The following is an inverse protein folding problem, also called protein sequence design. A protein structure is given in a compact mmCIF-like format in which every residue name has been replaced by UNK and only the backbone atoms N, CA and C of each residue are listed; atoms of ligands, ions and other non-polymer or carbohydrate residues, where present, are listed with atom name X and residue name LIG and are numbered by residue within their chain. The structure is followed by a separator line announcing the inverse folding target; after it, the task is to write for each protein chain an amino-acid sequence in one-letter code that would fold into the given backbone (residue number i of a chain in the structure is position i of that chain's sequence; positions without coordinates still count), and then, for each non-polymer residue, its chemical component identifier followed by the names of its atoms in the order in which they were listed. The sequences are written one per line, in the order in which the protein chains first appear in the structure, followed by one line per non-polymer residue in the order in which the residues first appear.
data_IF_494720348507
#
_entry.id   IF_494720348507
#
_cell.length_a   1.000
_cell.length_b   1.000
_cell.length_c   1.000
_cell.angle_alpha   90.00
_cell.angle_beta   90.00
_cell.angle_gamma   90.00
#
_symmetry.space_group_name_H-M   'P 1'
#
loop_
_entity.id
_entity.type
_entity.pdbx_description
1 polymer ?
#
# COMPACT_ATOMS: atom_id res chain seq x y z
N UNK A 1 -14.97 7.72 1.03
CA UNK A 1 -14.19 6.81 0.19
C UNK A 1 -14.03 5.46 1.00
N UNK A 2 -14.10 4.16 0.37
CA UNK A 2 -13.32 2.85 1.08
C UNK A 2 -13.06 2.45 0.02
N UNK A 3 -11.50 2.04 0.15
CA UNK A 3 -10.76 1.57 -1.01
C UNK A 3 -9.92 0.10 -0.41
N UNK A 4 -9.76 -0.87 -0.78
CA UNK A 4 -8.45 -2.04 -0.61
C UNK A 4 -7.94 -2.47 -1.49
N UNK A 5 -6.42 -3.04 -1.22
CA UNK A 5 -5.35 -3.00 -2.20
C UNK A 5 -5.87 -2.01 -3.68
N UNK A 6 -5.74 -0.32 -3.58
CA UNK A 6 -5.62 0.02 -4.20
C UNK A 6 -4.62 1.08 -4.29
N UNK A 7 -4.24 1.23 -3.40
CA UNK A 7 -2.30 1.74 -2.51
C UNK A 7 -1.53 0.88 -3.40
N UNK A 8 -1.44 -0.15 -3.24
CA UNK A 8 -0.12 -1.10 -3.94
C UNK A 8 0.13 -1.25 -5.61
N UNK A 9 -1.27 -0.87 -6.61
CA UNK A 9 -1.61 -0.71 -7.55
C UNK A 9 -0.88 0.86 -8.24
N UNK A 10 -0.76 1.73 -7.67
CA UNK A 10 -0.25 3.06 -7.20
C UNK A 10 1.16 3.34 -8.35
N UNK A 11 1.34 4.44 -9.05
CA UNK A 11 2.84 4.16 -9.90
C UNK A 11 3.73 4.70 -8.91
N UNK A 12 5.01 4.00 -8.99
CA UNK A 12 5.99 3.95 -8.47
C UNK A 12 7.16 4.18 -9.32
N UNK A 13 8.50 4.87 -8.29
CA UNK A 13 9.99 4.56 -9.42
C UNK A 13 10.85 3.86 -8.01
N UNK A 14 11.39 3.26 -8.79
CA UNK A 14 12.37 2.04 -8.12
C UNK A 14 13.72 2.89 -8.12
N UNK A 15 14.72 3.09 -7.52
CA UNK A 15 16.14 3.43 -7.64
C UNK A 15 17.07 2.62 -6.98
N UNK A 16 18.12 2.01 -7.16
CA UNK A 16 18.87 1.39 -7.03
C UNK A 16 20.41 2.01 -6.76
N UNK A 17 20.94 2.08 -5.91
CA UNK A 17 22.64 2.56 -4.93
C UNK A 17 23.47 2.02 -6.19
N UNK A 18 24.63 2.53 -6.40
CA UNK A 18 25.42 2.23 -7.14
C UNK A 18 26.73 3.07 -6.58
N UNK A 19 27.50 2.60 -5.52
CA UNK A 19 28.24 3.35 -4.96
C UNK A 19 27.93 4.74 -3.94
N UNK A 20 28.13 5.74 -4.30
CA UNK A 20 27.28 6.84 -3.83
C UNK A 20 26.23 7.44 -4.37
N UNK A 21 26.07 6.82 -5.92
CA UNK A 21 24.69 7.37 -6.30
C UNK A 21 23.50 6.78 -6.08
N UNK A 22 22.45 7.07 -6.58
CA UNK A 22 21.35 6.52 -7.04
C UNK A 22 20.64 6.53 -8.42
N UNK A 23 20.21 5.34 -8.85
CA UNK A 23 19.95 5.40 -10.57
C UNK A 23 18.57 4.56 -10.49
N UNK A 24 17.81 5.16 -11.41
CA UNK A 24 16.28 4.88 -11.65
C UNK A 24 16.05 4.00 -12.26
N UNK A 25 15.71 2.58 -11.72
CA UNK A 25 15.06 1.03 -12.77
C UNK A 25 13.90 1.98 -13.82
N UNK A 26 14.63 1.59 -14.55
CA UNK A 26 13.90 1.66 -16.26
C UNK A 26 13.90 0.23 -16.67
N UNK A 27 12.78 0.41 -17.43
CA UNK A 27 12.52 -0.54 -18.75
C UNK A 27 12.94 -0.12 -20.32
N UNK A 28 13.54 -0.94 -20.56
CA UNK A 28 14.09 -0.66 -21.90
C UNK A 28 13.95 -2.34 -22.62
N UNK A 29 14.40 -2.14 -23.80
CA UNK A 29 14.74 -3.34 -25.04
C UNK A 29 16.36 -3.78 -24.71
N UNK A 30 16.70 -5.07 -24.62
CA UNK A 30 17.76 -6.05 -24.62
C UNK A 30 18.51 -6.17 -26.37
N UNK A 31 19.11 -6.62 -26.39
CA UNK A 31 19.59 -6.60 -27.79
C UNK A 31 18.77 -7.30 -28.59
N UNK A 32 17.78 -8.66 -28.63
CA UNK A 32 17.20 -9.44 -29.02
C UNK A 32 15.73 -8.65 -29.01
N UNK A 33 15.34 -7.51 -28.03
CA UNK A 33 14.22 -6.75 -28.65
C UNK A 33 13.15 -7.09 -27.45
N UNK A 34 13.78 -7.87 -26.57
CA UNK A 34 12.52 -8.48 -25.34
C UNK A 34 13.04 -7.43 -24.42
N UNK A 35 12.21 -7.17 -23.49
CA UNK A 35 11.53 -6.25 -22.24
C UNK A 35 12.66 -6.48 -21.20
N UNK A 36 13.75 -5.52 -20.53
CA UNK A 36 14.86 -5.75 -19.70
C UNK A 36 14.45 -4.51 -18.58
N UNK A 37 15.21 -4.84 -17.43
CA UNK A 37 15.42 -4.00 -16.50
C UNK A 37 16.53 -3.21 -16.49
N UNK A 38 17.02 -1.89 -16.58
CA UNK A 38 17.44 -1.10 -16.89
C UNK A 38 18.00 -0.01 -15.94
N UNK A 39 19.16 0.92 -15.81
CA UNK A 39 19.89 1.81 -14.41
C UNK A 39 19.59 3.00 -15.68
N UNK A 40 18.75 3.79 -14.70
CA UNK A 40 18.95 5.62 -15.63
C UNK A 40 20.95 5.35 -15.76
N UNK A 41 21.16 6.36 -16.85
CA UNK A 41 22.44 6.60 -17.10
C UNK A 41 22.89 7.96 -15.92
N UNK A 42 21.81 9.18 -15.59
CA UNK A 42 22.21 9.89 -14.72
C UNK A 42 22.01 9.74 -13.37
N UNK A 43 23.12 9.50 -12.31
CA UNK A 43 22.92 9.39 -10.86
C UNK A 43 22.51 10.72 -10.53
N UNK A 44 22.00 10.26 -9.41
CA UNK A 44 21.01 11.43 -8.89
C UNK A 44 21.83 11.26 -7.33
N UNK A 45 20.78 12.52 -6.23
CA UNK A 45 21.46 11.72 -4.57
C UNK A 45 20.28 10.79 -4.55
N UNK A 46 20.27 10.44 -3.12
CA UNK A 46 19.51 9.87 -2.75
C UNK A 46 17.97 9.99 -2.23
N UNK A 47 17.01 9.41 -2.92
CA UNK A 47 16.07 10.03 -3.04
C UNK A 47 14.93 9.93 -1.64
N UNK A 48 13.72 10.71 -1.28
CA UNK A 48 13.28 10.79 -0.13
C UNK A 48 13.31 9.41 0.44
N UNK A 49 13.41 9.48 1.73
CA UNK A 49 13.30 8.12 2.88
C UNK A 49 14.07 7.07 2.54
N UNK A 50 15.24 7.29 1.98
CA UNK A 50 16.22 6.62 1.58
C UNK A 50 16.66 6.45 2.84
N UNK A 51 17.06 4.78 3.50
CA UNK A 51 17.75 4.79 4.36
C UNK A 51 19.44 4.44 4.02
N UNK A 52 20.77 5.15 4.74
CA UNK A 52 22.01 4.78 4.48
C UNK A 52 22.20 3.29 4.28
N UNK A 53 21.58 2.15 4.78
CA UNK A 53 22.00 0.89 3.74
C UNK A 53 21.10 0.17 2.97
N UNK A 54 20.07 1.33 2.87
CA UNK A 54 19.35 0.97 1.57
C UNK A 54 20.20 0.66 0.51
N UNK A 55 19.75 -0.49 -0.29
CA UNK A 55 19.99 -0.72 -1.73
C UNK A 55 19.82 -0.50 -3.00
N UNK A 56 17.99 -0.68 -2.39
CA UNK A 56 16.70 -0.46 -3.22
C UNK A 56 15.93 0.73 -2.71
N UNK A 57 15.10 1.44 -3.32
CA UNK A 57 13.91 2.46 -2.65
C UNK A 57 12.94 2.69 -3.33
N UNK A 58 11.46 2.36 -3.19
CA UNK A 58 10.86 2.30 -3.69
C UNK A 58 10.06 4.23 -3.34
N UNK A 59 9.85 5.13 -4.61
CA UNK A 59 9.02 5.98 -4.39
C UNK A 59 7.66 6.13 -5.01
N UNK A 60 6.83 6.36 -4.28
CA UNK A 60 5.09 5.68 -4.77
C UNK A 60 4.58 7.16 -5.23
N UNK A 61 4.90 7.59 -6.10
CA UNK A 61 4.48 9.03 -6.95
C UNK A 61 3.13 9.01 -6.90
N UNK A 62 2.45 8.00 -7.18
CA UNK A 62 0.83 7.68 -7.12
C UNK A 62 0.49 8.51 -6.16
N UNK A 63 0.88 8.56 -4.43
CA UNK A 63 0.32 8.87 -3.58
C UNK A 63 0.05 10.49 -3.33
N UNK A 64 1.33 11.20 -4.24
CA UNK A 64 1.09 12.88 -3.92
C UNK A 64 -0.21 12.97 -4.64
N UNK A 65 -0.34 12.25 -5.90
CA UNK A 65 -1.41 12.60 -7.10
C UNK A 65 -2.85 12.42 -6.07
N UNK A 66 -3.08 11.09 -5.53
CA UNK A 66 -4.25 10.96 -4.99
C UNK A 66 -4.39 11.40 -3.05
N UNK A 67 -2.99 12.12 -2.62
CA UNK A 67 -3.56 13.08 -1.66
C UNK A 67 -3.46 14.44 -2.02
N UNK A 68 -2.85 15.12 -3.21
CA UNK A 68 -3.64 16.96 -4.09
C UNK A 68 -5.37 16.37 -4.58
N UNK A 69 -5.21 15.11 -5.06
CA UNK A 69 -6.73 15.20 -4.84
C UNK A 69 -7.75 15.40 -4.13
N UNK A 70 -7.40 14.37 -2.90
CA UNK A 70 -8.24 14.49 -1.13
C UNK A 70 -8.23 16.12 -1.14
N UNK A 71 -6.96 16.48 -1.01
CA UNK A 71 -7.01 18.11 -0.01
C UNK A 71 -7.49 18.50 -1.19
N UNK A 72 -7.61 19.06 -2.38
CA UNK A 72 -8.77 19.72 -3.34
C UNK A 72 -10.24 19.95 -3.21
N UNK A 73 -10.84 18.31 -3.24
CA UNK A 73 -11.78 17.92 -2.46
C UNK A 73 -12.43 18.52 -1.17
N UNK A 74 -11.34 18.38 -0.42
CA UNK A 74 -11.79 19.24 1.30
C UNK A 74 -11.66 20.62 1.05
N UNK A 75 -10.73 21.57 0.22
CA UNK A 75 -10.68 22.55 0.16
C UNK A 75 -12.08 23.05 -0.58
N UNK A 76 -12.56 22.33 -1.39
CA UNK A 76 -13.71 23.05 -2.39
C UNK A 76 -15.30 22.56 -1.09
N UNK A 77 -14.90 22.39 -0.30
CA UNK A 77 -16.04 22.20 0.81
C UNK A 77 -16.57 20.57 0.38
N UNK A 78 -16.25 19.69 -0.45
CA UNK A 78 -16.58 18.65 0.17
C UNK A 78 -15.97 17.84 1.59
N UNK A 79 -16.68 17.04 2.78
CA UNK A 79 -16.01 16.69 3.29
C UNK A 79 -15.74 14.99 3.04
N UNK A 80 -14.67 14.69 3.23
CA UNK A 80 -13.75 13.66 2.71
C UNK A 80 -13.56 12.96 4.11
N UNK A 81 -13.72 11.34 4.10
CA UNK A 81 -13.24 10.35 5.05
C UNK A 81 -13.03 9.30 3.93
N UNK A 82 -11.75 9.37 3.77
CA UNK A 82 -10.68 8.13 2.73
C UNK A 82 -10.07 6.79 3.43
N UNK A 83 -10.79 5.63 3.80
CA UNK A 83 -10.13 4.64 4.60
C UNK A 83 -9.67 3.78 3.30
N UNK A 84 -8.27 3.64 3.24
CA UNK A 84 -7.51 2.54 2.62
C UNK A 84 -7.23 2.05 3.47
N UNK A 85 -6.99 -0.23 3.12
CA UNK A 85 -6.75 -0.76 3.43
C UNK A 85 -5.88 -1.77 2.28
N UNK A 86 -4.86 -2.01 2.85
CA UNK A 86 -2.96 -2.18 1.61
C UNK A 86 -2.35 -2.51 2.92
N UNK A 87 -1.40 -3.38 1.79
CA UNK A 87 0.08 -3.79 2.52
C UNK A 87 1.09 -3.00 2.53
N UNK A 88 1.97 -3.38 3.38
CA UNK A 88 3.35 -2.59 3.16
C UNK A 88 3.79 -2.00 4.79
N UNK A 89 5.09 -1.45 4.90
CA UNK A 89 5.74 -1.10 6.17
C UNK A 89 5.09 -0.04 6.19
N UNK A 90 5.09 0.31 7.77
CA UNK A 90 4.28 2.03 8.46
C UNK A 90 5.51 2.87 8.35
N UNK A 91 6.86 2.39 8.86
CA UNK A 91 8.08 3.69 9.21
C UNK A 91 9.14 3.81 8.67
N UNK A 92 9.28 2.52 7.52
CA UNK A 92 10.30 2.68 6.13
C UNK A 92 9.67 2.72 5.00
N UNK A 93 10.59 3.56 3.77
CA UNK A 93 10.10 3.03 2.53
C UNK A 93 10.08 1.75 2.12
N UNK A 94 9.52 1.42 1.19
CA UNK A 94 9.45 0.15 0.93
C UNK A 94 10.81 -0.04 -0.12
N UNK A 95 11.29 -1.39 -0.27
CA UNK A 95 12.56 -1.23 -1.20
C UNK A 95 12.57 -2.88 -1.97
N UNK A 96 12.69 -2.82 -3.60
CA UNK A 96 12.17 -4.09 -3.98
C UNK A 96 10.91 -4.85 -3.79
N UNK A 97 10.17 -4.10 -3.42
CA UNK A 97 9.09 -4.87 -3.22
C UNK A 97 8.20 -5.03 -4.84
N UNK A 98 8.17 -4.34 -5.76
CA UNK A 98 7.65 -4.78 -7.02
C UNK A 98 7.35 -6.40 -7.20
N UNK A 99 6.50 -6.96 -7.49
CA UNK A 99 5.99 -8.06 -7.64
C UNK A 99 5.10 -8.34 -8.89
N UNK A 100 4.55 -9.08 -9.62
CA UNK A 100 3.46 -9.12 -10.62
C UNK A 100 2.98 -10.65 -10.26
N UNK A 101 1.61 -10.65 -10.55
CA UNK A 101 1.02 -11.87 -10.57
C UNK A 101 0.10 -12.26 -12.12
N UNK A 102 -0.23 -13.25 -12.44
CA UNK A 102 -0.86 -13.73 -13.28
C UNK A 102 -1.54 -15.45 -13.01
N UNK A 103 -3.00 -15.03 -13.18
CA UNK A 103 -3.95 -15.67 -12.94
C UNK A 103 -3.88 -16.84 -11.75
N UNK A 104 -3.34 -15.96 -10.67
CA UNK A 104 -3.17 -16.75 -9.20
C UNK A 104 -1.28 -16.93 -8.99
N UNK A 105 -0.46 -16.85 -9.80
CA UNK A 105 0.74 -17.30 -9.74
C UNK A 105 1.90 -16.24 -9.84
N UNK A 106 2.58 -15.89 -9.13
CA UNK A 106 3.47 -14.53 -9.06
C UNK A 106 4.64 -15.03 -10.63
N UNK A 107 4.28 -13.99 -11.03
CA UNK A 107 5.79 -13.79 -12.54
C UNK A 107 6.74 -13.14 -12.57
N UNK A 108 7.05 -12.94 -13.65
CA UNK A 108 8.32 -11.65 -13.46
C UNK A 108 7.54 -10.40 -13.80
N UNK A 109 7.76 -9.01 -13.61
CA UNK A 109 7.07 -7.79 -13.60
C UNK A 109 7.08 -7.49 -15.61
N UNK A 110 7.70 -8.38 -16.38
CA UNK A 110 8.28 -7.76 -17.86
C UNK A 110 7.55 -8.74 -18.11
N UNK A 111 6.62 -10.14 -17.78
CA UNK A 111 5.59 -11.03 -18.49
C UNK A 111 4.34 -10.41 -18.93
N UNK A 112 3.92 -10.70 -20.40
CA UNK A 112 2.50 -10.09 -20.53
C UNK A 112 2.22 -8.61 -20.13
N UNK A 113 2.59 -7.59 -20.93
CA UNK A 113 2.87 -6.01 -20.24
C UNK A 113 0.90 -5.77 -20.72
N UNK A 114 0.43 -5.59 -19.69
CA UNK A 114 -1.25 -5.06 -19.86
C UNK A 114 -2.08 -6.28 -19.59
N UNK A 115 -1.48 -7.32 -19.41
CA UNK A 115 -2.58 -8.64 -18.85
C UNK A 115 -1.73 -9.17 -17.28
N UNK A 116 -0.72 -8.61 -16.80
CA UNK A 116 -0.30 -8.53 -14.96
C UNK A 116 -0.19 -7.91 -14.45
N UNK A 117 -0.84 -7.97 -13.61
CA UNK A 117 -1.14 -7.59 -12.05
C UNK A 117 0.01 -7.06 -11.78
N UNK A 118 0.41 -6.01 -11.39
CA UNK A 118 1.66 -5.13 -10.73
C UNK A 118 1.47 -4.67 -9.75
N UNK A 119 2.27 -4.80 -8.13
CA UNK A 119 2.08 -4.55 -7.03
C UNK A 119 3.48 -4.19 -6.29
N UNK A 120 2.98 -2.80 -5.54
CA UNK A 120 4.19 -2.56 -5.14
C UNK A 120 3.87 -2.53 -3.31
N UNK A 121 5.19 -2.58 -2.42
CA UNK A 121 4.30 -2.35 -0.67
C UNK A 121 4.47 -1.14 -0.44
N UNK A 122 3.12 -0.59 -0.50
CA UNK A 122 2.77 0.68 0.39
C UNK A 122 3.47 1.44 1.30
N UNK A 123 3.97 2.85 1.24
CA UNK A 123 4.95 3.71 1.95
C UNK A 123 3.50 4.54 2.73
N UNK A 124 3.25 3.76 3.93
CA UNK A 124 2.05 4.27 4.94
C UNK A 124 3.00 5.59 5.22
N UNK A 125 4.39 5.27 6.05
CA UNK A 125 4.87 6.95 6.35
C UNK A 125 4.89 8.19 5.41
N UNK A 126 4.78 7.59 4.24
CA UNK A 126 5.16 8.85 3.07
C UNK A 126 3.71 9.26 2.65
N UNK A 127 2.49 8.24 2.83
CA UNK A 127 0.87 8.30 2.95
C UNK A 127 0.47 9.87 3.45
N UNK A 128 1.03 8.93 4.94
CA UNK A 128 0.75 10.15 6.43
C UNK A 128 1.36 11.14 5.99
N UNK A 129 2.63 11.27 6.23
CA UNK A 129 3.56 12.98 5.67
C UNK A 129 2.64 13.77 4.87
N UNK A 130 2.75 13.53 3.53
CA UNK A 130 1.85 14.19 2.40
C UNK A 130 0.57 14.61 3.01
N UNK A 131 -0.26 13.52 3.33
CA UNK A 131 -1.61 14.01 4.15
C UNK A 131 -1.58 15.19 4.84
N UNK A 132 -0.97 14.82 5.88
CA UNK A 132 -0.56 16.11 7.02
C UNK A 132 0.12 17.25 6.90
N UNK A 133 0.80 17.19 5.70
CA UNK A 133 1.57 18.51 4.79
C UNK A 133 0.69 19.00 4.10
N UNK A 134 -0.35 18.56 3.79
CA UNK A 134 -1.75 19.06 2.99
C UNK A 134 -2.75 19.77 3.04
N UNK A 135 -2.37 19.39 4.92
CA UNK A 135 -3.64 19.96 6.28
C UNK A 135 -5.13 19.22 6.22
N UNK A 136 -4.41 17.60 5.87
CA UNK A 136 -5.36 16.68 6.19
C UNK A 136 -5.19 16.10 7.68
N UNK A 137 -6.28 15.95 7.92
CA UNK A 137 -6.16 14.94 9.19
C UNK A 137 -6.34 13.07 9.44
N UNK A 138 -5.02 12.72 9.91
CA UNK A 138 -4.10 11.27 9.44
C UNK A 138 -4.91 10.04 10.64
N UNK A 139 -5.79 9.59 11.03
CA UNK A 139 -5.58 8.24 11.87
C UNK A 139 -5.45 6.91 11.25
N UNK A 140 -4.44 6.39 12.05
CA UNK A 140 -3.56 5.36 11.71
C UNK A 140 -1.77 5.78 11.16
N UNK A 141 -1.29 4.80 10.33
CA UNK A 141 -1.71 3.38 10.00
C UNK A 141 -1.92 2.26 11.50
N UNK A 142 -2.41 1.74 11.40
CA UNK A 142 -2.32 0.31 12.25
C UNK A 142 -2.89 -0.98 11.39
N UNK A 143 -2.35 -1.92 12.36
CA UNK A 143 -2.15 -3.27 11.94
C UNK A 143 -4.16 -3.52 11.47
N UNK A 144 -4.37 -4.18 10.25
CA UNK A 144 -5.87 -4.88 9.85
C UNK A 144 -6.74 -5.95 10.68
N UNK A 145 -5.51 -6.46 11.66
CA UNK A 145 -6.21 -6.84 12.39
C UNK A 145 -6.94 -6.18 13.68
N UNK A 146 -6.38 -5.26 14.20
CA UNK A 146 -6.38 -4.98 15.60
C UNK A 146 -7.59 -3.59 14.99
N UNK A 147 -7.51 -2.89 13.40
CA UNK A 147 -8.72 -2.20 13.06
C UNK A 147 -10.49 -2.82 13.25
N UNK A 148 -10.27 -3.99 12.64
CA UNK A 148 -11.06 -5.13 12.13
C UNK A 148 -11.40 -5.50 13.77
N UNK A 149 -10.76 -5.69 14.45
CA UNK A 149 -11.51 -6.38 16.25
C UNK A 149 -11.54 -5.20 16.39
N UNK A 150 -11.21 -3.92 16.72
CA UNK A 150 -11.65 -2.33 16.97
C UNK A 150 -13.60 -2.20 16.64
N UNK A 151 -13.73 -2.73 15.45
CA UNK A 151 -15.24 -2.64 14.37
C UNK A 151 -15.91 -3.83 14.87
N UNK A 152 -15.56 -5.00 15.94
CA UNK A 152 -16.06 -5.73 16.39
C UNK A 152 -16.23 -6.90 15.77
N UNK A 153 -15.60 -7.31 15.00
CA UNK A 153 -15.37 -8.38 14.13
C UNK A 153 -15.35 -9.95 14.57
N UNK A 154 -14.83 -9.86 15.95
CA UNK A 154 -14.79 -10.83 16.78
C UNK A 154 -16.45 -11.62 17.46
N UNK A 155 -17.34 -10.37 17.45
CA UNK A 155 -19.14 -10.58 18.07
C UNK A 155 -19.26 -11.10 16.57
N UNK A 156 -19.18 -10.44 15.35
CA UNK A 156 -19.53 -10.82 14.27
C UNK A 156 -19.35 -11.90 13.70
N UNK A 157 -18.21 -12.70 14.10
CA UNK A 157 -17.73 -14.24 13.58
C UNK A 157 -18.67 -14.94 14.96
N UNK A 158 -18.82 -14.49 15.98
CA UNK A 158 -19.66 -15.50 16.70
C UNK A 158 -20.76 -15.36 15.89
N UNK A 159 -21.83 -14.54 15.66
CA UNK A 159 -22.74 -14.75 15.08
C UNK A 159 -22.87 -15.65 13.55
N UNK A 160 -21.87 -15.07 12.74
CA UNK A 160 -21.97 -16.08 11.37
C UNK A 160 -21.43 -17.05 11.64
N UNK A 161 -20.53 -17.58 12.75
CA UNK A 161 -20.91 -19.00 12.82
C UNK A 161 -21.83 -20.02 13.40
N UNK A 162 -22.50 -19.32 14.46
CA UNK A 162 -23.95 -19.80 14.86
C UNK A 162 -25.00 -19.89 13.68
N UNK A 163 -24.57 -18.62 13.11
CA UNK A 163 -26.14 -18.89 11.98
C UNK A 163 -26.00 -19.96 10.89
N UNK A 164 -24.39 -20.16 10.62
CA UNK A 164 -24.30 -21.15 9.54
C UNK A 164 -23.25 -22.49 10.45
N UNK A 165 -23.62 -23.00 11.10
CA UNK A 165 -23.41 -24.21 11.51
C UNK A 165 -22.51 -25.08 10.65
N UNK A 166 -23.02 -25.31 9.56
CA UNK A 166 -22.43 -26.49 8.43
C UNK A 166 -20.92 -25.87 7.82
N UNK A 167 -20.83 -24.60 7.93
CA UNK A 167 -19.67 -23.68 7.39
C UNK A 167 -18.67 -22.83 8.06
N UNK A 168 -19.04 -23.70 9.49
CA UNK A 168 -18.59 -22.55 10.68
C UNK A 168 -16.94 -22.70 10.59
N UNK A 169 -16.48 -23.87 10.29
CA UNK A 169 -14.76 -23.59 10.28
C UNK A 169 -14.40 -22.53 8.65
N UNK A 170 -14.99 -23.08 7.91
CA UNK A 170 -14.89 -22.55 6.67
C UNK A 170 -14.82 -20.52 6.95
N UNK A 171 -15.94 -20.09 7.95
CA UNK A 171 -15.78 -18.86 7.99
C UNK A 171 -15.15 -18.53 9.50
N UNK A 172 -14.56 -19.58 10.23
CA UNK A 172 -13.70 -19.26 11.10
C UNK A 172 -12.22 -19.00 10.39
N UNK A 173 -11.61 -19.72 9.86
CA UNK A 173 -10.65 -20.22 8.87
C UNK A 173 -10.38 -18.30 8.32
N UNK A 174 -11.29 -18.49 7.40
CA UNK A 174 -11.98 -16.81 6.60
C UNK A 174 -11.27 -16.01 7.65
N UNK A 175 -12.46 -15.27 8.69
CA UNK A 175 -11.87 -14.57 9.50
C UNK A 175 -10.60 -14.52 10.17
N UNK A 176 -10.22 -16.09 10.30
CA UNK A 176 -8.51 -15.82 11.39
C UNK A 176 -7.81 -15.30 10.50
N UNK A 177 -7.70 -15.94 8.60
CA UNK A 177 -6.49 -15.06 7.62
C UNK A 177 -6.18 -13.91 8.24
N UNK A 178 -8.01 -12.74 8.61
CA UNK A 178 -7.60 -11.43 7.81
C UNK A 178 -7.92 -10.75 9.29
N UNK A 179 -7.41 -11.54 10.51
CA UNK A 179 -6.88 -10.74 11.64
C UNK A 179 -5.50 -11.33 12.03
N UNK A 180 -5.54 -12.69 12.09
CA UNK A 180 -4.32 -13.03 12.63
C UNK A 180 -2.56 -12.32 11.94
N UNK A 181 -2.10 -12.22 13.28
CA UNK A 181 -0.77 -11.03 12.51
C UNK A 181 0.34 -11.84 12.18
N UNK A 182 0.11 -13.19 11.78
CA UNK A 182 0.65 -14.24 10.91
C UNK A 182 0.29 -14.48 9.53
N UNK A 183 -0.78 -14.19 9.20
CA UNK A 183 -0.72 -14.15 8.09
C UNK A 183 -1.65 -12.00 7.53
N UNK A 184 -2.84 -12.23 7.41
CA UNK A 184 -2.97 -10.70 6.69
C UNK A 184 -3.24 -9.50 8.14
N UNK A 185 -3.46 -9.87 8.98
CA UNK A 185 -3.80 -9.05 10.34
C UNK A 185 -2.56 -8.09 10.64
N UNK A 186 -1.22 -8.40 10.57
CA UNK A 186 -0.33 -7.39 10.45
C UNK A 186 0.49 -6.52 9.44
N UNK A 187 0.52 -7.66 8.39
CA UNK A 187 0.98 -7.47 7.13
C UNK A 187 -0.15 -6.42 6.39
N UNK A 188 -1.27 -6.12 6.40
CA UNK A 188 -2.08 -5.02 5.76
C UNK A 188 -1.99 -4.19 7.22
N UNK A 189 -2.49 -2.78 6.31
CA UNK A 189 -2.55 -1.51 7.19
C UNK A 189 -4.26 -1.10 7.04
N UNK A 190 -4.60 -0.30 8.22
CA UNK A 190 -6.02 0.22 7.83
C UNK A 190 -5.54 1.94 7.98
N UNK A 191 -5.52 2.89 7.00
CA UNK A 191 -5.13 4.33 6.97
C UNK A 191 -6.78 5.38 6.84
N UNK A 192 -7.11 5.63 7.63
CA UNK A 192 -8.09 7.24 7.66
C UNK A 192 -7.73 8.39 7.08
N UNK A 193 -7.46 8.91 5.77
CA UNK A 193 -7.47 10.51 6.02
C UNK A 193 -8.72 11.29 5.33
N UNK A 194 -8.97 12.07 6.37
CA UNK A 194 -9.64 13.20 6.67
C UNK A 194 -9.42 14.45 6.60
N UNK A 195 -11.02 15.05 6.18
CA UNK A 195 -11.27 16.28 6.39
C UNK A 195 -10.69 16.72 7.60
N UNK A 196 -9.74 18.16 7.91
CA UNK A 196 -10.57 18.39 9.00
C UNK A 196 -10.93 18.96 9.64
N UNK A 197 -11.29 18.39 11.72
CA UNK A 197 -12.12 18.48 12.18
C UNK A 197 -13.49 17.46 11.81
N UNK A 198 -13.44 16.57 11.02
CA UNK A 198 -14.24 15.51 10.98
C UNK A 198 -14.44 14.39 12.16
N UNK A 199 -15.22 13.68 12.56
CA UNK A 199 -15.27 12.70 13.79
C UNK A 199 -14.21 12.00 13.80
N UNK A 200 -13.39 11.18 14.56
CA UNK A 200 -12.59 10.17 14.68
C UNK A 200 -13.09 8.78 13.77
N UNK A 201 -12.83 8.44 12.68
CA UNK A 201 -13.71 6.91 12.29
C UNK A 201 -13.52 6.11 13.45
N UNK A 202 -14.71 5.24 13.02
CA UNK A 202 -14.28 3.62 14.27
C UNK A 202 -13.21 2.81 13.60
N UNK A 203 -13.10 1.64 14.78
CA UNK A 203 -11.97 1.06 14.23
C UNK A 203 -10.61 1.45 14.44
N UNK A 204 -10.26 2.95 14.82
CA UNK A 204 -9.08 3.29 14.92
C UNK A 204 -8.48 3.65 16.97
#
# INVERSE_FOLDING_TARGET
ILANEYLDCLPARQFRRDGEEWHECVVGLDTDGALAFGLAADGRAAPEGAAQSAACVEVQTGLDILVAELATRAANGAPVHALFIDYGPTDAAPGDSLRAFKDGAQVSPLHAPGETDLTVDVDFGRLKRLAESAGLDVTGPVPQGMFLLGLGAQARLNQLVKANEEDGDVIFNAAQRLIDPKDMGERFKAICISSKGLPKPAGF
#
